data_IF_022640990680
#
_entry.id   IF_022640990680
#
_cell.length_a   1.000
_cell.length_b   1.000
_cell.length_c   1.000
_cell.angle_alpha   90.00
_cell.angle_beta   90.00
_cell.angle_gamma   90.00
#
_symmetry.space_group_name_H-M   'P 1'
#
loop_
_entity.id
_entity.type
_entity.pdbx_description
1 polymer ?
#
# COMPACT_ATOMS: atom_id res chain seq x y z
N UNK A 1 -8.98 10.14 0.51
CA UNK A 1 -8.60 11.09 0.33
C UNK A 1 -7.39 11.16 1.14
N UNK A 2 -6.26 11.32 0.77
CA UNK A 2 -4.95 11.44 1.84
C UNK A 2 -4.73 12.84 1.66
N UNK A 3 -5.06 13.43 3.19
CA UNK A 3 -4.92 14.65 3.71
C UNK A 3 -3.25 15.06 4.18
N UNK A 4 -3.13 15.66 3.22
CA UNK A 4 -1.40 16.55 3.46
C UNK A 4 -1.90 17.79 4.99
N UNK A 5 -0.47 16.93 6.02
CA UNK A 5 -1.06 18.07 6.90
C UNK A 5 0.03 19.30 6.75
N UNK A 6 -1.40 20.58 7.11
CA UNK A 6 -1.10 21.45 6.23
C UNK A 6 -2.38 21.85 5.79
N UNK A 7 -3.87 21.46 4.95
CA UNK A 7 -4.70 21.99 4.99
C UNK A 7 -4.59 22.34 3.44
N UNK A 8 -3.55 21.86 2.63
CA UNK A 8 -3.46 21.45 1.22
C UNK A 8 -3.84 20.43 0.71
N UNK A 9 -4.93 20.54 -0.23
CA UNK A 9 -5.39 19.25 -0.82
C UNK A 9 -4.45 18.96 -1.85
N UNK A 10 -4.45 17.52 -2.04
CA UNK A 10 -3.52 17.12 -2.59
C UNK A 10 -3.73 17.16 -4.24
N UNK A 11 -5.06 17.42 -4.62
CA UNK A 11 -5.57 18.05 -6.35
C UNK A 11 -4.96 19.31 -6.35
N UNK A 12 -4.18 20.14 -5.22
CA UNK A 12 -3.82 21.58 -5.56
C UNK A 12 -1.92 21.63 -5.78
N UNK A 13 -1.92 20.51 -5.56
CA UNK A 13 0.04 19.82 -6.15
C UNK A 13 0.11 20.06 -8.00
N UNK A 14 0.64 20.81 -8.66
CA UNK A 14 1.05 20.72 -9.53
C UNK A 14 1.31 19.38 -10.52
N UNK A 15 2.04 18.43 -9.39
CA UNK A 15 2.93 17.33 -10.35
C UNK A 15 0.80 16.27 -9.98
N UNK A 16 0.12 16.10 -8.98
CA UNK A 16 -0.61 15.66 -9.13
C UNK A 16 -1.61 15.60 -10.32
N UNK A 17 -1.70 17.32 -10.25
CA UNK A 17 -2.57 17.93 -11.53
C UNK A 17 -1.95 17.52 -13.48
N UNK A 18 -0.82 16.98 -12.67
CA UNK A 18 -0.44 16.80 -14.00
C UNK A 18 -0.16 15.19 -14.18
N UNK A 19 -0.13 14.36 -13.55
CA UNK A 19 -0.79 12.98 -13.45
C UNK A 19 -2.26 12.84 -13.00
N UNK A 20 -3.31 12.18 -13.50
CA UNK A 20 -4.08 12.25 -12.72
C UNK A 20 -4.44 10.67 -12.76
N UNK A 21 -3.88 10.46 -13.98
CA UNK A 21 -3.74 8.57 -14.21
C UNK A 21 -3.04 8.12 -12.91
N UNK A 22 -2.15 8.69 -12.69
CA UNK A 22 -1.22 7.80 -11.56
C UNK A 22 -1.67 8.49 -10.50
N UNK A 23 -2.38 9.19 -10.20
CA UNK A 23 -2.98 9.40 -9.02
C UNK A 23 -4.40 9.94 -8.94
N UNK A 24 -5.10 9.05 -9.34
CA UNK A 24 -6.81 8.82 -9.15
C UNK A 24 -7.37 9.33 -7.79
N UNK A 25 -8.53 9.70 -8.01
CA UNK A 25 -9.51 10.06 -6.70
C UNK A 25 -9.40 8.81 -6.09
N UNK A 26 -9.60 7.84 -6.83
CA UNK A 26 -10.20 6.20 -6.04
C UNK A 26 -8.97 5.63 -6.62
N UNK A 27 -8.46 5.05 -5.76
CA UNK A 27 -7.18 3.99 -6.00
C UNK A 27 -7.74 2.91 -5.99
N UNK A 28 -7.48 1.90 -7.19
CA UNK A 28 -7.96 0.40 -6.92
C UNK A 28 -7.04 -0.62 -6.27
N UNK A 29 -7.76 -0.91 -5.36
CA UNK A 29 -6.78 -1.71 -4.42
C UNK A 29 -6.52 -3.06 -4.58
N UNK A 30 -6.10 -3.48 -6.01
CA UNK A 30 -5.85 -4.26 -6.68
C UNK A 30 -4.65 -3.95 -7.74
N UNK A 31 -3.21 -3.97 -7.70
CA UNK A 31 -2.21 -3.68 -8.08
C UNK A 31 -3.00 -4.01 -10.21
N UNK A 32 -2.43 -2.84 -11.08
CA UNK A 32 -3.01 -2.79 -12.26
C UNK A 32 -2.46 -4.13 -12.92
N UNK A 33 -3.61 -5.12 -13.91
CA UNK A 33 -3.20 -6.34 -14.80
C UNK A 33 -1.87 -6.02 -15.15
N UNK A 34 -0.56 -6.81 -14.45
CA UNK A 34 0.37 -7.24 -15.22
C UNK A 34 0.61 -7.99 -16.19
N UNK A 35 0.84 -7.74 -17.36
CA UNK A 35 0.93 -8.18 -18.63
C UNK A 35 1.60 -10.14 -18.05
N UNK A 36 2.34 -10.33 -17.59
CA UNK A 36 2.82 -11.25 -16.68
C UNK A 36 2.59 -11.68 -15.81
N UNK A 37 2.25 -13.09 -15.37
CA UNK A 37 2.41 -13.73 -13.97
C UNK A 37 3.57 -13.86 -13.45
N UNK A 38 3.45 -13.31 -11.95
CA UNK A 38 4.96 -13.17 -11.23
C UNK A 38 4.93 -14.46 -10.42
N UNK A 39 6.25 -15.13 -10.67
CA UNK A 39 7.02 -15.80 -9.67
C UNK A 39 7.89 -15.26 -9.04
N UNK A 40 8.07 -16.02 -7.62
CA UNK A 40 9.00 -15.69 -6.34
C UNK A 40 9.82 -16.85 -6.69
N UNK A 41 11.20 -16.81 -7.16
CA UNK A 41 11.84 -17.86 -7.76
C UNK A 41 12.87 -17.74 -6.01
N UNK A 42 12.95 -18.85 -5.40
CA UNK A 42 13.93 -19.51 -4.54
C UNK A 42 15.16 -19.82 -5.06
N UNK A 43 16.41 -19.22 -4.13
CA UNK A 43 17.79 -19.62 -4.74
C UNK A 43 17.48 -21.34 -3.58
N UNK A 44 17.91 -22.71 -4.19
CA UNK A 44 18.21 -23.82 -4.37
C UNK A 44 18.62 -24.44 -2.61
N UNK A 45 17.51 -24.65 -1.64
CA UNK A 45 18.23 -24.86 -0.47
C UNK A 45 17.77 -23.70 0.20
N UNK A 46 16.62 -23.06 -0.14
CA UNK A 46 16.47 -21.71 0.94
C UNK A 46 15.24 -22.79 1.50
N UNK A 47 14.75 -22.17 3.40
CA UNK A 47 13.78 -22.97 3.58
C UNK A 47 13.08 -21.81 4.56
N UNK A 48 11.94 -22.11 4.73
CA UNK A 48 10.96 -21.13 5.26
C UNK A 48 10.96 -20.71 6.30
N UNK A 49 10.81 -19.09 6.61
CA UNK A 49 11.71 -18.26 7.58
C UNK A 49 10.24 -18.09 8.55
N UNK A 50 10.31 -18.56 9.96
CA UNK A 50 8.83 -18.23 10.89
C UNK A 50 10.02 -17.26 12.03
N UNK A 51 9.20 -15.63 12.20
CA UNK A 51 9.92 -14.93 13.08
C UNK A 51 8.84 -14.43 13.99
N UNK A 52 8.98 -14.18 15.04
CA UNK A 52 7.81 -13.88 16.21
C UNK A 52 7.09 -12.36 15.64
N UNK A 53 6.19 -12.01 15.18
CA UNK A 53 5.76 -10.56 15.26
C UNK A 53 6.32 -9.55 16.39
N UNK A 54 6.49 -8.68 15.62
CA UNK A 54 6.54 -7.09 16.52
C UNK A 54 5.95 -7.25 17.01
N UNK A 55 5.90 -6.52 18.68
CA UNK A 55 4.99 -5.88 19.39
C UNK A 55 4.72 -4.47 19.00
N UNK A 56 3.23 -4.39 18.84
CA UNK A 56 2.48 -3.19 18.42
C UNK A 56 1.90 -2.74 19.72
N UNK A 57 1.47 -1.39 19.61
CA UNK A 57 0.45 -0.63 21.05
C UNK A 57 -0.46 -0.96 20.17
N UNK A 58 -1.81 -1.08 20.93
CA UNK A 58 -3.34 -1.35 20.89
C UNK A 58 -3.71 -0.20 19.30
N UNK A 59 -3.69 0.89 19.64
CA UNK A 59 -3.78 1.74 18.50
C UNK A 59 -3.32 1.99 16.68
N UNK A 60 -1.93 0.98 16.72
CA UNK A 60 -1.39 0.44 15.67
C UNK A 60 -2.14 -1.15 15.04
N UNK A 61 -2.48 -1.81 16.34
CA UNK A 61 -2.81 -3.33 15.98
C UNK A 61 -4.95 -2.94 15.64
N UNK A 62 -5.15 -2.09 15.88
CA UNK A 62 -6.86 -1.30 15.44
C UNK A 62 -6.62 -0.92 14.03
N UNK A 63 -5.04 0.30 13.65
CA UNK A 63 -5.38 0.40 12.36
C UNK A 63 -5.18 -0.70 11.39
N UNK A 64 -4.05 -1.17 11.94
CA UNK A 64 -3.51 -2.56 10.81
C UNK A 64 -4.83 -3.19 10.26
N UNK A 65 -5.39 -3.55 11.44
CA UNK A 65 -6.84 -4.47 11.49
C UNK A 65 -7.65 -4.35 10.54
N UNK A 66 -7.87 -2.81 10.72
CA UNK A 66 -9.01 -1.88 9.13
C UNK A 66 -8.13 -1.96 8.37
N UNK A 67 -7.00 -1.96 8.18
CA UNK A 67 -6.04 -1.68 6.44
C UNK A 67 -6.27 -3.36 6.26
N UNK A 68 -6.42 -4.80 6.80
CA UNK A 68 -6.56 -5.96 6.75
C UNK A 68 -7.86 -6.08 6.24
N UNK A 69 -8.96 -5.16 6.95
CA UNK A 69 -10.56 -5.52 6.23
C UNK A 69 -10.76 -4.99 5.26
N UNK A 70 -9.74 -3.77 4.61
CA UNK A 70 -10.13 -3.30 3.36
C UNK A 70 -9.38 -3.64 2.15
N UNK A 71 -8.57 -5.06 2.20
CA UNK A 71 -7.71 -5.59 1.33
C UNK A 71 -8.73 -6.53 0.39
#
# INVERSE_FOLDING_TARGET
>A
SLKLEGGVRMEGLPVVREFPDVFPEDVSDVPPKREVEFTIDLVPGTSPIFMAPYRMSASELNELKKQLEEL
#
